data_IF_954037176555
#
_entry.id   IF_954037176555
#
_cell.length_a   1.000
_cell.length_b   1.000
_cell.length_c   1.000
_cell.angle_alpha   90.00
_cell.angle_beta   90.00
_cell.angle_gamma   90.00
#
_symmetry.space_group_name_H-M   'P 1'
#
loop_
_entity.id
_entity.type
_entity.pdbx_description
1 polymer ?
#
# COMPACT_ATOMS: atom_id res chain seq x y z
N UNK A 1 37.11 -59.25 26.97
CA UNK A 1 36.77 -60.28 26.62
C UNK A 1 35.75 -60.46 26.48
N UNK A 2 35.33 -61.40 26.08
CA UNK A 2 34.10 -61.75 25.71
C UNK A 2 32.87 -62.79 26.62
N UNK A 3 31.47 -62.18 27.10
CA UNK A 3 30.88 -63.46 27.73
C UNK A 3 29.16 -63.30 27.20
N UNK A 4 28.74 -64.03 27.22
CA UNK A 4 27.51 -64.55 26.10
C UNK A 4 26.64 -64.89 27.06
N UNK A 5 25.42 -64.66 27.18
CA UNK A 5 24.49 -65.79 27.63
C UNK A 5 23.27 -65.04 28.06
N UNK A 6 22.06 -64.45 27.60
CA UNK A 6 20.54 -65.04 27.05
C UNK A 6 20.06 -65.58 28.13
N UNK A 7 19.05 -64.89 28.81
CA UNK A 7 17.99 -65.32 28.96
C UNK A 7 16.62 -64.26 29.16
N UNK A 8 15.76 -64.60 28.25
CA UNK A 8 14.11 -64.08 27.98
C UNK A 8 12.94 -65.10 28.79
N UNK A 9 12.21 -65.03 29.19
CA UNK A 9 11.46 -63.87 28.71
C UNK A 9 9.91 -63.26 30.07
N UNK A 10 9.36 -62.25 29.36
CA UNK A 10 7.49 -62.08 29.57
C UNK A 10 7.22 -62.37 31.33
N UNK A 11 6.63 -60.68 31.25
CA UNK A 11 5.38 -60.47 31.89
C UNK A 11 5.45 -58.96 31.84
N UNK A 12 4.03 -58.22 30.87
CA UNK A 12 3.59 -57.26 30.40
C UNK A 12 2.66 -57.00 32.53
N UNK A 13 3.08 -55.37 32.08
CA UNK A 13 1.65 -54.72 33.23
C UNK A 13 1.85 -53.11 32.29
N UNK A 14 0.24 -52.96 31.47
CA UNK A 14 0.34 -51.64 31.17
C UNK A 14 -0.58 -50.58 32.46
N UNK A 15 -0.04 -49.60 32.72
CA UNK A 15 -1.08 -48.41 33.11
C UNK A 15 -0.45 -47.78 33.44
N UNK A 16 -0.61 -46.60 32.63
CA UNK A 16 -1.28 -44.97 32.75
C UNK A 16 -0.51 -44.19 33.82
N UNK A 17 -0.01 -43.05 33.20
CA UNK A 17 0.89 -41.73 33.68
C UNK A 17 0.16 -40.47 32.36
N UNK A 18 -0.89 -39.67 32.30
CA UNK A 18 -0.98 -38.23 31.76
C UNK A 18 -0.65 -37.20 32.32
N UNK A 19 0.49 -36.81 31.69
CA UNK A 19 1.35 -35.51 32.63
C UNK A 19 -0.09 -34.35 31.95
N UNK A 20 -0.24 -33.48 32.42
CA UNK A 20 -0.63 -32.41 32.38
C UNK A 20 0.16 -31.55 31.33
N UNK A 21 -0.46 -30.71 30.17
CA UNK A 21 0.68 -29.57 29.27
C UNK A 21 -0.66 -28.78 29.07
N UNK A 22 -0.53 -27.88 29.66
CA UNK A 22 -0.88 -26.18 28.86
C UNK A 22 -1.83 -25.89 27.71
N UNK A 23 -2.54 -25.89 27.77
CA UNK A 23 -3.06 -24.12 27.05
C UNK A 23 -2.99 -24.08 25.66
N UNK A 24 -3.77 -25.05 24.62
CA UNK A 24 -3.92 -24.32 23.57
C UNK A 24 -4.90 -23.30 23.55
N UNK A 25 -4.81 -22.40 23.67
CA UNK A 25 -5.33 -20.74 23.26
C UNK A 25 -5.77 -20.77 21.71
N UNK A 26 -6.56 -21.45 21.06
CA UNK A 26 -6.73 -21.06 19.56
C UNK A 26 -6.66 -19.79 19.11
N UNK A 27 -5.49 -19.48 19.03
CA UNK A 27 -5.04 -18.66 17.83
C UNK A 27 -5.63 -18.88 16.58
N UNK A 28 -7.15 -18.18 16.91
CA UNK A 28 -7.29 -18.75 14.71
C UNK A 28 -6.63 -17.05 14.47
N UNK A 29 -5.55 -17.75 13.91
CA UNK A 29 -4.61 -16.91 12.97
C UNK A 29 -5.40 -16.20 11.79
N UNK A 30 -6.17 -15.35 12.36
CA UNK A 30 -6.77 -14.88 11.05
C UNK A 30 -5.19 -14.10 10.06
N UNK A 31 -5.54 -15.46 9.22
CA UNK A 31 -3.82 -14.67 8.41
C UNK A 31 -4.76 -14.06 7.22
N UNK A 32 -5.06 -12.24 7.49
CA UNK A 32 -5.18 -11.33 6.83
C UNK A 32 -4.61 -11.39 5.30
N UNK A 33 -4.77 -12.28 4.14
CA UNK A 33 -4.87 -12.69 2.86
C UNK A 33 -4.32 -11.09 2.85
N UNK A 34 -3.55 -9.99 2.78
CA UNK A 34 -3.24 -8.84 2.24
C UNK A 34 -3.55 -8.92 0.83
N UNK A 35 -4.61 -9.18 -0.01
CA UNK A 35 -5.16 -9.39 -1.20
C UNK A 35 -5.02 -7.60 -1.93
N UNK A 36 -3.68 -7.25 -2.64
CA UNK A 36 -3.22 -6.47 -3.60
C UNK A 36 -4.00 -6.30 -4.36
N UNK A 37 -4.35 -5.43 -4.51
CA UNK A 37 -5.81 -4.67 -5.77
C UNK A 37 -5.52 -3.56 -6.13
N UNK A 38 -5.07 -3.82 -8.19
CA UNK A 38 -4.87 -2.60 -8.75
C UNK A 38 -5.95 -1.63 -9.57
N UNK A 39 -5.33 -0.90 -9.62
CA UNK A 39 -6.85 0.28 -9.96
C UNK A 39 -6.03 1.32 -11.12
N UNK A 40 -6.50 1.69 -11.91
CA UNK A 40 -5.22 2.92 -13.04
C UNK A 40 -6.58 3.33 -13.22
N UNK A 41 -6.25 4.85 -13.42
CA UNK A 41 -7.34 6.03 -13.75
C UNK A 41 -6.67 7.17 -14.63
N UNK A 42 -7.26 7.59 -15.16
CA UNK A 42 -6.79 9.02 -16.43
C UNK A 42 -7.69 10.34 -15.93
N UNK A 43 -6.67 11.27 -16.37
CA UNK A 43 -7.22 12.35 -16.96
C UNK A 43 -6.69 13.10 -18.43
N UNK A 44 -7.76 13.24 -18.90
CA UNK A 44 -7.28 14.13 -20.46
C UNK A 44 -7.82 15.09 -20.71
N UNK A 45 -7.64 16.09 -20.93
CA UNK A 45 -8.27 17.09 -21.47
C UNK A 45 -7.37 17.99 -22.46
N UNK A 46 -7.76 18.12 -23.43
CA UNK A 46 -6.98 18.72 -24.77
C UNK A 46 -5.50 17.89 -25.17
N UNK A 47 -4.67 18.92 -24.23
CA UNK A 47 -2.93 18.47 -24.26
C UNK A 47 -2.52 18.28 -23.03
N UNK A 48 -3.44 17.79 -22.59
CA UNK A 48 -3.23 17.87 -20.69
C UNK A 48 -3.52 16.48 -20.34
N UNK A 49 -2.46 15.49 -19.59
CA UNK A 49 -3.06 14.26 -19.38
C UNK A 49 -2.48 13.96 -17.94
N UNK A 50 -2.89 12.69 -17.19
CA UNK A 50 -2.33 12.57 -15.74
C UNK A 50 -2.50 11.17 -15.83
N UNK A 51 -1.92 10.29 -15.30
CA UNK A 51 -2.00 8.92 -15.14
C UNK A 51 -2.05 8.24 -13.58
N UNK A 52 -2.33 8.02 -13.65
CA UNK A 52 -2.35 7.26 -11.84
C UNK A 52 -2.80 5.77 -12.18
N UNK A 53 -1.74 5.04 -11.18
CA UNK A 53 -1.80 3.17 -11.63
C UNK A 53 -1.44 3.50 -10.15
N UNK A 54 -2.28 2.36 -9.29
CA UNK A 54 -2.35 2.43 -7.73
C UNK A 54 -2.27 0.82 -7.45
N UNK A 55 -1.85 0.50 -6.54
CA UNK A 55 -1.53 -1.02 -6.20
C UNK A 55 -2.21 -0.43 -4.63
N UNK A 56 -3.02 -1.15 -4.02
CA UNK A 56 -4.01 -1.02 -2.32
C UNK A 56 -4.07 -2.57 -2.30
N UNK A 57 -3.22 -2.26 -0.50
CA UNK A 57 -3.02 -3.59 0.37
C UNK A 57 -3.86 -3.06 1.55
N UNK A 58 -4.92 -3.22 2.35
CA UNK A 58 -5.45 -2.38 3.33
C UNK A 58 -5.63 -0.96 2.85
N UNK A 59 -5.04 -0.14 3.82
CA UNK A 59 -5.10 1.42 3.51
C UNK A 59 -4.27 2.13 2.85
N UNK A 60 -2.64 0.78 2.68
CA UNK A 60 -1.16 1.17 2.08
C UNK A 60 -1.60 1.04 0.42
N UNK A 61 -1.27 2.12 -0.11
CA UNK A 61 -0.92 2.49 -1.13
C UNK A 61 0.85 3.08 -1.78
N UNK A 62 0.73 1.78 -2.95
CA UNK A 62 2.12 2.54 -4.24
C UNK A 62 1.61 2.66 -5.27
N UNK A 63 2.22 3.05 -6.05
CA UNK A 63 1.81 3.13 -7.69
C UNK A 63 2.52 4.09 -8.12
N UNK A 64 2.55 4.38 -9.72
CA UNK A 64 3.06 5.32 -9.95
C UNK A 64 2.10 6.46 -10.53
N UNK A 65 2.48 7.67 -11.32
CA UNK A 65 1.68 8.90 -11.21
C UNK A 65 2.84 9.95 -12.50
N UNK A 66 2.07 10.16 -13.06
CA UNK A 66 2.35 10.99 -14.13
C UNK A 66 1.77 12.09 -15.08
N UNK A 67 2.25 13.33 -14.75
CA UNK A 67 1.41 14.52 -15.13
C UNK A 67 2.21 14.94 -16.76
N UNK A 68 1.38 15.20 -17.18
CA UNK A 68 1.71 14.97 -18.92
C UNK A 68 0.86 16.27 -19.66
N UNK A 69 1.36 18.08 -18.68
CA UNK A 69 0.83 18.87 -18.87
C UNK A 69 1.75 19.52 -20.45
N UNK A 70 0.92 20.21 -21.51
CA UNK A 70 1.23 20.64 -22.55
C UNK A 70 1.90 22.16 -21.83
N UNK A 71 3.28 22.33 -22.69
CA UNK A 71 4.13 23.06 -22.42
C UNK A 71 4.74 23.55 -20.99
N UNK A 72 4.73 22.25 -20.19
CA UNK A 72 5.27 21.71 -18.92
C UNK A 72 6.18 20.57 -19.17
N UNK A 73 6.77 20.59 -17.82
CA UNK A 73 7.96 19.58 -17.68
C UNK A 73 7.02 18.73 -17.45
N UNK A 74 7.40 17.12 -18.09
CA UNK A 74 6.46 16.06 -17.83
C UNK A 74 7.44 15.53 -16.29
N UNK A 75 6.55 15.17 -15.27
CA UNK A 75 6.60 15.15 -14.18
C UNK A 75 6.27 13.22 -13.77
N UNK A 76 7.17 12.34 -14.04
CA UNK A 76 7.08 11.35 -14.12
C UNK A 76 7.97 10.53 -12.91
N UNK A 77 7.10 9.34 -11.79
CA UNK A 77 7.38 9.42 -10.58
C UNK A 77 6.41 7.79 -10.46
N UNK A 78 6.47 7.43 -8.99
CA UNK A 78 5.99 6.84 -7.75
C UNK A 78 5.36 7.60 -6.71
N UNK A 79 4.36 7.39 -6.29
CA UNK A 79 3.66 7.18 -4.88
C UNK A 79 3.79 6.11 -4.17
N UNK A 80 4.18 6.85 -2.47
CA UNK A 80 3.89 5.67 -1.80
C UNK A 80 3.14 6.81 -0.55
N UNK A 81 1.60 6.37 -0.04
CA UNK A 81 0.59 6.80 0.60
C UNK A 81 -0.12 5.84 1.93
N UNK A 82 -1.14 6.40 2.18
CA UNK A 82 -2.48 5.96 2.24
C UNK A 82 -3.39 6.32 2.17
N UNK A 83 -4.53 5.34 2.82
CA UNK A 83 -6.05 5.83 2.29
C UNK A 83 -6.07 6.16 4.21
N UNK A 84 -6.94 7.46 3.98
CA UNK A 84 -7.58 7.84 5.36
C UNK A 84 -9.06 8.15 5.04
N UNK A 85 -9.73 8.12 5.45
CA UNK A 85 -10.60 7.32 4.70
C UNK A 85 -11.37 7.61 3.31
N UNK A 86 -11.53 8.77 2.77
CA UNK A 86 -12.35 8.78 1.34
C UNK A 86 -10.86 9.17 0.49
N UNK A 87 -10.04 9.54 1.61
CA UNK A 87 -8.78 10.56 0.83
C UNK A 87 -7.05 10.33 1.19
N UNK A 88 -6.66 9.59 -0.18
CA UNK A 88 -5.33 9.47 -0.27
C UNK A 88 -4.47 10.29 0.23
N UNK A 89 -3.57 10.21 0.92
CA UNK A 89 -2.22 11.01 1.09
C UNK A 89 -1.04 10.42 0.77
N UNK A 90 -0.32 10.95 -0.14
CA UNK A 90 1.10 9.87 -0.80
C UNK A 90 2.09 11.06 -1.03
N UNK A 91 2.84 10.53 -0.58
CA UNK A 91 4.66 10.79 -1.28
C UNK A 91 4.68 10.68 -2.44
N UNK A 92 5.01 11.86 -3.25
CA UNK A 92 5.28 11.36 -5.03
C UNK A 92 6.62 11.52 -5.04
N UNK A 93 7.56 11.04 -5.56
CA UNK A 93 8.83 10.82 -5.55
C UNK A 93 9.21 11.12 -7.19
N UNK A 94 9.51 11.91 -7.36
CA UNK A 94 9.49 12.14 -9.67
C UNK A 94 10.81 13.13 -9.69
N UNK A 95 10.77 12.96 -11.01
CA UNK A 95 11.48 13.50 -12.23
C UNK A 95 11.09 14.29 -12.79
N UNK A 96 11.46 15.58 -12.82
CA UNK A 96 11.40 16.79 -13.55
C UNK A 96 12.93 17.46 -14.21
N UNK A 97 13.28 17.73 -15.57
CA UNK A 97 14.55 17.74 -16.40
C UNK A 97 15.61 17.04 -15.61
N UNK A 98 15.48 16.03 -15.14
CA UNK A 98 16.27 14.94 -14.65
C UNK A 98 16.88 15.35 -13.26
N UNK A 99 16.10 16.69 -12.14
CA UNK A 99 16.29 16.14 -11.16
C UNK A 99 14.88 15.33 -10.02
N UNK A 100 15.56 14.97 -9.72
CA UNK A 100 14.59 13.97 -8.45
C UNK A 100 14.39 15.11 -7.39
N UNK A 101 12.68 14.76 -6.87
CA UNK A 101 12.04 15.48 -6.38
C UNK A 101 11.09 15.13 -5.38
N UNK A 102 10.71 15.52 -4.08
CA UNK A 102 9.30 14.81 -3.25
C UNK A 102 8.72 15.64 -3.04
N UNK A 103 7.14 15.41 -3.13
CA UNK A 103 6.01 16.10 -2.81
C UNK A 103 4.73 15.96 -2.45
N UNK A 104 4.58 15.96 -1.18
CA UNK A 104 3.20 15.24 -1.30
C UNK A 104 1.74 15.96 -2.15
N UNK A 105 1.10 14.91 -2.74
CA UNK A 105 -0.49 14.32 -3.04
C UNK A 105 -1.67 14.22 -2.37
N UNK A 106 -2.76 14.80 -2.54
CA UNK A 106 -4.03 14.25 -2.02
C UNK A 106 -4.59 14.12 -3.19
N UNK A 107 -5.54 12.85 -2.97
CA UNK A 107 -6.68 12.48 -4.18
C UNK A 107 -7.88 12.45 -2.85
N UNK A 108 -9.11 12.67 -2.99
CA UNK A 108 -10.31 12.80 -2.48
C UNK A 108 -10.76 11.28 -3.72
N UNK A 109 -11.10 10.33 -3.12
CA UNK A 109 -12.34 8.96 -3.91
C UNK A 109 -13.19 9.75 -3.85
N UNK A 110 -14.17 9.64 -5.03
CA UNK A 110 -15.43 10.16 -5.13
C UNK A 110 -16.17 9.19 -6.31
N UNK A 111 -16.85 8.00 -5.59
CA UNK A 111 -16.95 6.61 -6.49
C UNK A 111 -15.87 6.05 -6.68
N UNK A 112 -15.91 5.79 -8.05
CA UNK A 112 -14.68 5.23 -8.60
C UNK A 112 -13.72 6.40 -9.27
N UNK A 113 -14.00 7.40 -9.24
CA UNK A 113 -12.69 8.45 -9.59
C UNK A 113 -12.06 9.02 -7.87
N UNK A 114 -10.54 9.91 -8.37
CA UNK A 114 -10.11 10.22 -7.48
C UNK A 114 -10.49 12.38 -8.26
N UNK A 115 -10.16 12.82 -7.18
CA UNK A 115 -10.62 14.38 -7.55
C UNK A 115 -8.49 14.39 -6.75
N UNK A 116 -7.84 15.47 -7.14
CA UNK A 116 -6.45 16.20 -6.52
C UNK A 116 -7.28 17.13 -5.77
N UNK A 117 -6.45 17.12 -4.50
CA UNK A 117 -6.64 17.98 -3.37
C UNK A 117 -5.41 18.99 -3.32
N UNK A 118 -5.74 20.32 -3.44
CA UNK A 118 -4.91 21.37 -3.19
C UNK A 118 -4.80 22.12 -1.93
N UNK A 119 -3.37 22.49 -1.62
CA UNK A 119 -3.45 23.19 -0.32
C UNK A 119 -1.83 23.86 0.41
N UNK A 120 -1.81 24.77 1.10
CA UNK A 120 -0.72 25.21 1.97
C UNK A 120 0.67 23.92 1.42
N UNK A 121 1.45 24.40 1.77
CA UNK A 121 2.61 23.09 1.57
C UNK A 121 4.17 23.84 2.31
N UNK A 122 4.54 23.59 2.94
CA UNK A 122 5.85 23.52 3.08
C UNK A 122 7.03 22.73 2.98
N UNK A 123 8.35 23.70 2.63
CA UNK A 123 9.46 22.29 2.97
C UNK A 123 9.78 21.73 4.47
N UNK A 124 9.82 20.45 3.86
CA UNK A 124 10.60 20.20 5.40
C UNK A 124 10.86 18.79 4.66
N UNK A 125 12.67 18.98 5.31
CA UNK A 125 13.67 18.24 4.81
C UNK A 125 13.68 17.87 3.24
N UNK A 126 13.96 19.11 2.90
CA UNK A 126 13.72 18.68 1.16
C UNK A 126 12.78 17.43 0.87
N UNK A 127 11.64 18.09 1.71
CA UNK A 127 10.40 17.66 0.72
C UNK A 127 9.36 18.47 0.85
N UNK A 128 8.38 19.12 -0.17
CA UNK A 128 6.97 20.02 -0.07
C UNK A 128 6.28 19.09 0.72
N UNK A 129 5.46 19.41 1.96
CA UNK A 129 4.52 18.78 2.98
C UNK A 129 3.59 19.19 2.74
N UNK A 130 2.03 19.19 2.72
CA UNK A 130 0.95 20.17 3.01
C UNK A 130 1.31 20.18 4.65
N UNK A 131 1.02 21.77 4.80
CA UNK A 131 1.10 22.33 6.12
C UNK A 131 -0.18 21.92 7.54
N UNK A 132 -1.74 21.38 6.22
CA UNK A 132 -2.64 20.66 7.39
C UNK A 132 -3.61 20.16 6.17
N UNK A 133 -3.73 19.14 6.56
CA UNK A 133 -4.38 18.29 5.08
C UNK A 133 -6.00 18.13 5.63
N UNK A 134 -6.64 18.65 6.68
CA UNK A 134 -7.75 18.45 6.81
C UNK A 134 -8.69 19.91 6.31
N UNK A 135 -7.70 20.92 5.42
CA UNK A 135 -7.79 21.79 4.97
C UNK A 135 -7.38 22.02 3.44
N UNK A 136 -7.54 20.58 2.80
CA UNK A 136 -7.26 20.78 1.51
C UNK A 136 -8.52 20.86 1.28
N UNK A 137 -8.21 21.61 -0.23
CA UNK A 137 -8.98 22.38 -1.32
C UNK A 137 -9.58 20.71 -2.71
N UNK A 138 -10.51 20.14 -2.63
CA UNK A 138 -10.47 19.61 -3.83
C UNK A 138 -11.50 19.68 -4.70
N UNK A 139 -11.85 21.12 -4.74
CA UNK A 139 -12.81 21.41 -5.97
C UNK A 139 -11.67 22.01 -7.22
N UNK A 140 -11.69 20.69 -7.71
CA UNK A 140 -10.62 21.18 -8.95
C UNK A 140 -11.57 20.55 -10.03
N UNK A 141 -10.99 20.94 -11.53
CA UNK A 141 -11.58 20.07 -12.80
C UNK A 141 -10.63 18.84 -12.99
N UNK A 142 -9.81 18.48 -12.35
CA UNK A 142 -8.93 17.24 -12.83
C UNK A 142 -9.17 16.22 -11.80
N UNK A 143 -10.27 15.50 -12.68
CA UNK A 143 -10.79 14.60 -11.82
C UNK A 143 -10.15 13.03 -12.62
N UNK A 144 -9.92 12.36 -12.51
CA UNK A 144 -8.90 11.11 -12.45
C UNK A 144 -10.04 10.07 -12.97
N UNK A 145 -10.26 9.62 -13.87
CA UNK A 145 -11.86 8.72 -13.81
C UNK A 145 -10.89 7.28 -14.22
N UNK A 146 -11.61 6.18 -13.34
CA UNK A 146 -11.25 5.01 -13.57
C UNK A 146 -11.15 4.44 -14.99
N UNK A 147 -10.24 3.63 -14.92
CA UNK A 147 -10.44 2.70 -16.42
C UNK A 147 -9.42 1.74 -16.56
N UNK A 148 -9.33 1.09 -17.16
CA UNK A 148 -8.68 -0.69 -17.45
C UNK A 148 -7.47 -0.39 -17.09
N UNK A 149 -6.86 -1.44 -16.13
CA UNK A 149 -5.17 -1.24 -15.96
C UNK A 149 -4.87 -2.35 -17.68
N UNK A 150 -4.44 -1.51 -18.34
CA UNK A 150 -3.77 -1.85 -19.74
C UNK A 150 -2.13 -2.55 -19.03
N UNK A 151 -2.33 -3.89 -19.30
CA UNK A 151 -1.13 -4.51 -18.77
C UNK A 151 0.34 -4.20 -20.03
#
# INVERSE_FOLDING_TARGET
MKYIFLFLPVAAILIASCDDNTKQSTNVDKTISNSVTEHCYNYISNKDSVFMHLKMANDSVTGDLIYNYFEKDKNTGTIQGKMKGDTLVADYTFLSEGIESIRQVAFLKRGNDFAEGYGDAEEINNKMVFKKTGTLNFKTNIILKHVECNK
#
